data_IF_646491399203
#
_entry.id   IF_646491399203
#
_cell.length_a   1.000
_cell.length_b   1.000
_cell.length_c   1.000
_cell.angle_alpha   90.00
_cell.angle_beta   90.00
_cell.angle_gamma   90.00
#
_symmetry.space_group_name_H-M   'P 1'
#
loop_
_entity.id
_entity.type
_entity.pdbx_description
1 polymer ?
#
# COMPACT_ATOMS: atom_id res chain seq x y z
N UNK A 1 -9.76 7.90 8.83
CA UNK A 1 -10.57 8.35 8.49
C UNK A 1 -12.05 8.25 7.80
N UNK A 2 -12.52 9.44 8.27
CA UNK A 2 -14.09 9.36 7.57
C UNK A 2 -14.10 9.23 6.05
N UNK A 3 -14.99 8.79 5.77
CA UNK A 3 -14.94 8.59 3.86
C UNK A 3 -14.04 7.63 2.99
N UNK A 4 -13.16 6.60 3.86
CA UNK A 4 -12.11 5.88 3.40
C UNK A 4 -12.88 4.71 3.49
N UNK A 5 -12.91 3.79 2.54
CA UNK A 5 -13.37 2.31 2.27
C UNK A 5 -11.93 1.49 2.95
N UNK A 6 -12.09 1.08 4.30
CA UNK A 6 -11.52 0.63 4.65
C UNK A 6 -10.96 -1.48 4.40
N UNK A 7 -9.81 -1.66 4.34
CA UNK A 7 -9.36 -2.84 3.43
C UNK A 7 -8.83 -3.68 4.39
N UNK A 8 -9.76 -5.12 4.72
CA UNK A 8 -8.65 -5.68 5.61
C UNK A 8 -7.64 -5.96 5.39
N UNK A 9 -6.94 -6.34 5.98
CA UNK A 9 -5.68 -7.18 5.64
C UNK A 9 -5.50 -8.52 5.15
N UNK A 10 -4.90 -8.50 4.45
CA UNK A 10 -4.56 -9.72 3.20
C UNK A 10 -4.22 -10.53 3.89
N UNK A 11 -5.50 -11.17 4.70
CA UNK A 11 -4.99 -12.74 5.33
C UNK A 11 -6.06 -13.89 4.59
N UNK A 12 -5.72 -14.74 3.64
CA UNK A 12 -6.22 -15.49 3.18
C UNK A 12 -6.25 -16.57 3.83
N UNK A 13 -7.26 -16.67 4.74
CA UNK A 13 -7.52 -18.16 5.32
C UNK A 13 -7.84 -19.46 4.08
N UNK A 14 -6.79 -20.61 4.53
CA UNK A 14 -7.51 -21.33 4.16
C UNK A 14 -7.14 -22.73 5.76
N UNK A 15 -8.14 -22.44 6.22
CA UNK A 15 -8.89 -23.55 6.99
C UNK A 15 -8.41 -23.78 8.79
N UNK A 16 -9.34 -24.09 8.65
CA UNK A 16 -10.19 -24.64 10.38
C UNK A 16 -9.11 -24.37 11.91
N UNK A 17 -9.49 -23.14 11.92
CA UNK A 17 -9.21 -22.73 13.44
C UNK A 17 -10.62 -21.41 13.63
N UNK A 18 -11.60 -22.48 14.38
CA UNK A 18 -12.74 -21.26 14.56
C UNK A 18 -12.31 -20.50 15.69
N UNK A 19 -11.84 -19.63 15.77
CA UNK A 19 -11.20 -18.24 17.15
C UNK A 19 -11.30 -16.80 16.65
N UNK A 20 -12.14 -15.97 16.68
CA UNK A 20 -11.92 -14.66 17.05
C UNK A 20 -11.76 -13.70 15.37
N UNK A 21 -12.15 -13.82 14.44
CA UNK A 21 -12.11 -12.95 13.56
C UNK A 21 -11.91 -11.37 13.92
N UNK A 22 -10.31 -11.12 14.32
CA UNK A 22 -10.06 -9.22 14.72
C UNK A 22 -10.39 -9.26 13.41
N UNK A 23 -10.82 -8.11 12.65
CA UNK A 23 -11.01 -7.86 11.82
C UNK A 23 -9.74 -6.68 11.25
N UNK A 24 -8.41 -7.02 11.38
CA UNK A 24 -7.22 -6.32 10.88
C UNK A 24 -7.36 -5.53 10.07
N UNK A 25 -8.14 -3.80 10.13
CA UNK A 25 -7.92 -3.09 9.03
C UNK A 25 -6.52 -2.82 8.72
N UNK A 26 -6.43 -2.54 7.23
CA UNK A 26 -5.40 -2.21 6.78
C UNK A 26 -5.15 -0.86 6.98
N UNK A 27 -4.03 -0.54 7.83
CA UNK A 27 -3.72 1.09 8.64
C UNK A 27 -2.84 2.10 7.02
N UNK A 28 -2.26 1.17 6.05
CA UNK A 28 -1.54 2.58 5.01
C UNK A 28 -2.54 3.25 4.15
N UNK A 29 -3.53 3.80 4.69
CA UNK A 29 -4.74 4.65 3.87
C UNK A 29 -3.94 5.52 2.76
N UNK A 30 -3.12 6.14 3.73
CA UNK A 30 -2.10 7.27 2.95
C UNK A 30 -1.21 6.69 1.68
N UNK A 31 -1.30 5.39 1.38
CA UNK A 31 -0.04 4.94 0.40
C UNK A 31 -1.28 5.09 -0.97
N UNK A 32 -2.76 5.71 -0.96
CA UNK A 32 -3.64 6.10 -2.21
C UNK A 32 -3.30 7.48 -2.48
N UNK A 33 -3.31 8.00 -3.25
CA UNK A 33 -3.52 9.46 -3.50
C UNK A 33 -5.32 10.02 -3.70
N UNK A 34 -5.80 8.80 -3.42
CA UNK A 34 -7.55 8.84 -4.05
C UNK A 34 -7.96 9.13 -2.20
N UNK A 35 -7.24 8.25 -1.08
CA UNK A 35 -7.46 8.56 0.12
C UNK A 35 -6.85 9.80 0.84
N UNK A 36 -5.84 9.90 0.32
CA UNK A 36 -4.89 11.39 0.57
C UNK A 36 -5.80 13.08 0.68
N UNK A 37 -6.60 12.51 -0.56
CA UNK A 37 -7.62 13.76 -0.75
C UNK A 37 -8.45 13.80 0.11
N UNK A 38 -9.00 12.67 0.69
CA UNK A 38 -10.00 12.44 1.39
C UNK A 38 -9.55 12.87 3.68
N UNK A 39 -8.11 12.30 3.55
CA UNK A 39 -7.57 12.70 4.91
C UNK A 39 -7.11 14.46 4.78
N UNK A 40 -7.03 14.71 3.69
CA UNK A 40 -6.43 16.43 3.73
C UNK A 40 -8.01 17.16 3.94
N UNK A 41 -9.28 16.52 3.24
CA UNK A 41 -10.45 17.29 3.57
C UNK A 41 -10.56 17.38 4.81
N UNK A 42 -10.53 16.10 5.45
CA UNK A 42 -10.99 15.93 7.15
C UNK A 42 -9.90 16.51 7.82
N UNK A 43 -8.77 17.00 7.19
CA UNK A 43 -7.80 18.19 8.23
C UNK A 43 -8.03 19.13 7.93
N UNK A 44 -8.61 19.65 6.70
CA UNK A 44 -8.84 21.14 6.44
C UNK A 44 -10.22 21.01 7.55
N UNK A 45 -11.68 20.37 7.36
CA UNK A 45 -12.89 20.62 7.93
C UNK A 45 -12.45 20.73 9.61
N UNK A 46 -11.51 19.87 10.29
CA UNK A 46 -11.23 19.91 11.60
C UNK A 46 -10.34 21.14 12.00
N UNK A 47 -9.70 22.00 11.05
CA UNK A 47 -8.39 22.87 11.03
C UNK A 47 -9.94 24.23 11.47
N UNK A 48 -10.74 24.23 10.48
CA UNK A 48 -11.87 25.28 9.89
C UNK A 48 -12.97 25.57 11.57
N UNK A 49 -12.81 24.19 12.01
CA UNK A 49 -13.75 23.84 12.96
C UNK A 49 -13.41 24.91 14.54
N UNK A 50 -11.60 24.16 14.61
CA UNK A 50 -11.17 24.57 15.93
C UNK A 50 -11.03 26.15 15.65
N UNK A 51 -10.27 26.58 14.76
CA UNK A 51 -10.14 28.32 14.45
C UNK A 51 -10.78 28.64 12.95
N UNK A 52 -12.36 28.94 13.46
CA UNK A 52 -12.65 29.73 12.20
C UNK A 52 -12.21 30.77 11.46
N UNK A 53 -11.34 31.42 12.15
CA UNK A 53 -10.85 32.87 11.85
C UNK A 53 -9.97 32.73 10.81
N UNK A 54 -9.19 31.33 10.99
CA UNK A 54 -7.68 30.83 10.16
C UNK A 54 -8.37 30.45 8.53
N UNK A 55 -9.78 30.32 8.28
CA UNK A 55 -10.19 29.83 7.36
C UNK A 55 -9.64 29.56 6.17
N UNK A 56 -9.47 30.98 5.75
CA UNK A 56 -8.96 31.57 4.81
C UNK A 56 -7.59 31.00 4.31
N UNK A 57 -6.53 31.28 5.46
CA UNK A 57 -5.23 30.19 5.36
C UNK A 57 -5.03 29.10 4.67
N UNK A 58 -6.19 28.40 6.11
CA UNK A 58 -6.62 26.55 5.90
C UNK A 58 -7.04 26.64 4.31
N UNK A 59 -8.10 27.26 3.81
CA UNK A 59 -8.49 27.06 2.56
C UNK A 59 -7.79 26.91 1.63
N UNK A 60 -6.68 27.79 1.92
CA UNK A 60 -5.31 28.38 0.49
C UNK A 60 -4.72 27.10 0.40
N UNK A 61 -3.89 26.51 1.76
CA UNK A 61 -3.20 25.86 1.92
C UNK A 61 -3.64 24.35 1.58
N UNK A 62 -4.56 24.24 1.46
CA UNK A 62 -5.76 22.92 1.31
C UNK A 62 -6.05 22.76 -0.34
N UNK A 63 -6.47 23.75 -0.78
CA UNK A 63 -6.16 23.82 -2.36
C UNK A 63 -5.07 23.86 -2.58
N UNK A 64 -3.68 24.20 -2.55
CA UNK A 64 -2.46 24.20 -2.72
C UNK A 64 -2.25 22.35 -2.91
N UNK A 65 -2.44 22.09 -1.42
CA UNK A 65 -2.23 20.81 -1.47
C UNK A 65 -2.88 19.78 -2.41
N UNK A 66 -4.29 20.04 -2.68
CA UNK A 66 -5.19 19.06 -3.55
C UNK A 66 -4.64 19.20 -5.48
N UNK A 67 -3.94 20.73 -5.34
CA UNK A 67 -3.58 20.27 -6.62
C UNK A 67 -2.37 19.55 -6.75
N UNK A 68 -0.85 19.76 -5.74
CA UNK A 68 -0.26 18.63 -5.74
C UNK A 68 -0.27 16.89 -6.17
N UNK A 69 -2.09 16.64 -4.66
CA UNK A 69 -2.07 15.13 -4.83
C UNK A 69 -2.68 15.12 -6.26
N UNK A 70 -3.29 16.55 -6.98
CA UNK A 70 -4.32 15.56 -8.38
C UNK A 70 -3.14 15.46 -9.53
N UNK A 71 -1.92 16.30 -9.39
CA UNK A 71 -0.74 16.15 -10.44
C UNK A 71 0.26 14.92 -10.18
N UNK A 72 0.19 14.10 -8.58
CA UNK A 72 0.78 12.88 -8.71
C UNK A 72 -0.18 11.68 -8.48
N UNK A 73 -1.42 12.06 -8.79
CA UNK A 73 -2.34 10.82 -9.26
C UNK A 73 -2.47 10.91 -10.51
N UNK A 74 -2.21 11.62 -11.15
CA UNK A 74 -1.99 11.71 -12.62
C UNK A 74 -0.87 10.97 -12.93
N UNK A 75 0.13 11.96 -12.60
CA UNK A 75 2.09 10.96 -13.22
C UNK A 75 1.63 9.31 -12.84
N UNK A 76 0.76 9.29 -11.78
CA UNK A 76 0.76 7.51 -11.26
C UNK A 76 0.32 6.59 -12.22
N UNK A 77 -1.37 7.51 -12.67
CA UNK A 77 -2.30 6.79 -13.58
C UNK A 77 -1.30 6.51 -14.95
N UNK A 78 -0.86 7.64 -15.07
CA UNK A 78 -0.09 7.42 -16.99
C UNK A 78 0.90 6.93 -16.97
N UNK A 79 1.77 6.51 -15.63
CA UNK A 79 2.88 5.55 -15.36
C UNK A 79 2.15 3.88 -15.07
N UNK A 80 1.29 3.62 -14.87
CA UNK A 80 0.74 2.49 -13.83
C UNK A 80 -0.01 1.76 -14.91
N UNK A 81 -0.67 3.08 -15.85
CA UNK A 81 -1.59 1.98 -16.85
C UNK A 81 -1.00 1.44 -17.58
N UNK A 82 0.51 0.85 -17.81
CA UNK A 82 1.01 -0.24 -19.07
C UNK A 82 0.89 -1.39 -18.40
N UNK A 83 1.23 -1.50 -17.08
CA UNK A 83 1.26 -2.22 -15.95
C UNK A 83 -0.43 -2.90 -15.47
N UNK A 84 -1.34 -2.40 -15.81
CA UNK A 84 -2.71 -2.19 -14.95
C UNK A 84 -2.78 -3.88 -14.98
N UNK A 85 -3.58 -4.78 -14.15
CA UNK A 85 -4.22 -5.92 -13.91
C UNK A 85 -2.41 -6.96 -13.38
N UNK A 86 -1.33 -6.32 -13.49
CA UNK A 86 -0.16 -7.24 -12.97
C UNK A 86 0.18 -6.98 -11.76
N UNK A 87 0.53 -8.29 -10.97
CA UNK A 87 1.04 -8.19 -9.88
C UNK A 87 2.93 -7.86 -9.23
N UNK A 88 2.62 -7.47 -8.30
CA UNK A 88 3.90 -7.27 -7.43
C UNK A 88 4.15 -8.08 -6.73
N UNK A 89 5.17 -8.35 -5.96
CA UNK A 89 5.44 -8.75 -4.53
C UNK A 89 6.42 -7.53 -3.67
N UNK A 90 5.63 -7.35 -2.39
CA UNK A 90 6.29 -6.65 -1.65
C UNK A 90 6.47 -7.10 -0.11
N UNK A 91 7.77 -6.39 0.80
CA UNK A 91 7.85 -7.37 2.08
C UNK A 91 6.66 -7.29 2.76
N UNK A 92 6.58 -6.05 3.46
CA UNK A 92 5.53 -5.50 4.21
C UNK A 92 4.23 -5.08 3.87
N UNK A 93 3.16 -5.58 3.79
CA UNK A 93 2.15 -5.07 2.98
C UNK A 93 1.24 -3.70 2.92
N UNK A 94 2.42 -2.60 2.30
CA UNK A 94 1.95 -1.26 2.77
C UNK A 94 1.58 0.05 1.52
N UNK A 95 1.12 -1.40 0.67
CA UNK A 95 0.69 -0.70 -0.80
C UNK A 95 -0.85 -1.42 -1.10
N UNK A 96 -1.10 -1.72 -0.50
CA UNK A 96 -2.58 -2.12 -1.18
C UNK A 96 -3.50 -1.05 -1.54
N UNK A 97 -3.75 -0.04 -0.55
CA UNK A 97 -5.26 0.62 -1.68
C UNK A 97 -4.65 1.24 -2.61
N UNK A 98 -2.92 1.39 -3.00
CA UNK A 98 -2.58 2.12 -4.24
C UNK A 98 -2.19 0.97 -5.05
N UNK A 99 -2.41 -0.01 -4.60
CA UNK A 99 -2.79 -1.45 -5.52
C UNK A 99 -4.14 -1.53 -6.45
N UNK A 100 -5.22 -1.18 -4.96
CA UNK A 100 -6.63 -0.86 -5.55
C UNK A 100 -6.67 0.19 -6.44
N UNK A 101 -6.36 0.98 -6.04
CA UNK A 101 -6.24 2.23 -6.88
C UNK A 101 -6.04 2.21 -8.59
N UNK A 102 -4.79 2.03 -8.64
CA UNK A 102 -4.50 1.77 -10.52
C UNK A 102 -4.69 0.33 -10.98
N UNK A 103 -5.16 -0.60 -10.18
CA UNK A 103 -5.37 -1.87 -10.86
C UNK A 103 -4.51 -2.66 -10.90
N UNK A 104 -4.12 -3.08 -9.58
CA UNK A 104 -2.42 -3.37 -9.49
C UNK A 104 -3.03 -4.86 -8.65
N UNK A 105 -2.21 -5.50 -8.51
CA UNK A 105 -1.98 -6.94 -7.62
C UNK A 105 -0.69 -6.87 -6.59
N UNK A 106 -1.41 -6.71 -4.88
CA UNK A 106 -0.18 -6.82 -4.15
C UNK A 106 0.24 -8.45 -3.66
N UNK A 107 1.56 -9.39 -3.58
CA UNK A 107 1.60 -10.05 -3.01
C UNK A 107 2.53 -10.23 -1.72
N UNK A 108 2.65 -10.02 -0.51
CA UNK A 108 3.28 -9.63 0.74
C UNK A 108 4.17 -11.19 0.91
N UNK A 109 5.12 -10.64 1.30
CA UNK A 109 6.30 -12.09 1.68
C UNK A 109 6.38 -12.11 3.30
N UNK A 110 5.65 -11.07 3.85
CA UNK A 110 5.79 -10.68 5.64
C UNK A 110 3.80 -12.00 6.06
N UNK A 111 3.85 -12.17 6.95
CA UNK A 111 2.30 -12.49 7.14
C UNK A 111 2.67 -12.03 8.73
N UNK A 112 1.43 -11.70 9.10
CA UNK A 112 1.37 -11.27 10.10
C UNK A 112 2.25 -10.80 11.48
N UNK A 113 2.76 -9.18 10.43
CA UNK A 113 3.89 -9.11 11.12
C UNK A 113 5.00 -9.62 11.53
N UNK A 114 5.48 -11.36 10.79
CA UNK A 114 6.69 -12.26 11.22
C UNK A 114 7.11 -12.06 10.20
N UNK A 115 8.14 -12.72 10.22
CA UNK A 115 8.61 -13.84 9.32
C UNK A 115 8.19 -14.63 8.67
N UNK A 116 7.94 -14.86 7.64
CA UNK A 116 7.36 -16.42 6.62
C UNK A 116 7.67 -17.46 7.06
N UNK A 117 6.63 -18.62 7.45
CA UNK A 117 7.40 -19.85 7.12
C UNK A 117 7.94 -20.06 5.86
N UNK A 118 8.74 -21.22 5.99
CA UNK A 118 9.20 -21.83 4.58
C UNK A 118 8.05 -22.48 3.73
N UNK A 119 7.23 -22.52 4.48
CA UNK A 119 5.39 -23.46 3.91
C UNK A 119 4.94 -22.09 2.82
N UNK A 120 4.89 -20.98 3.49
CA UNK A 120 4.14 -19.70 2.98
C UNK A 120 5.13 -18.97 1.86
N UNK A 121 6.59 -18.93 2.05
CA UNK A 121 7.19 -18.78 1.21
C UNK A 121 7.46 -19.32 0.21
N UNK A 122 7.10 -21.01 0.13
CA UNK A 122 7.21 -21.97 -1.42
C UNK A 122 5.83 -20.98 -1.80
N UNK A 123 4.48 -21.28 -0.80
CA UNK A 123 3.15 -21.09 -1.45
C UNK A 123 3.48 -19.86 -2.24
N UNK A 124 4.44 -18.90 -2.01
CA UNK A 124 4.22 -16.90 -2.43
C UNK A 124 5.27 -17.16 -3.75
N UNK A 125 6.39 -18.29 -3.23
CA UNK A 125 6.78 -18.09 -4.54
C UNK A 125 6.09 -18.88 -5.99
N UNK A 126 5.19 -19.75 -5.58
CA UNK A 126 4.46 -20.98 -6.80
C UNK A 126 3.24 -19.58 -7.40
N UNK A 127 3.01 -18.63 -6.65
CA UNK A 127 2.29 -17.36 -6.82
C UNK A 127 2.64 -16.40 -7.96
N UNK A 128 3.87 -16.14 -7.36
CA UNK A 128 4.62 -14.98 -7.90
C UNK A 128 4.98 -16.01 -8.95
N UNK A 129 5.28 -17.06 -9.65
CA UNK A 129 5.49 -17.53 -10.68
C UNK A 129 4.34 -17.51 -11.81
N UNK A 130 3.29 -18.11 -11.09
CA UNK A 130 2.35 -17.85 -11.86
C UNK A 130 1.77 -16.77 -12.38
N UNK A 131 1.50 -15.68 -11.97
CA UNK A 131 1.61 -14.70 -12.08
C UNK A 131 2.79 -13.33 -12.73
N UNK A 132 3.58 -14.15 -12.94
CA UNK A 132 4.93 -13.60 -13.88
C UNK A 132 5.58 -12.11 -13.11
N UNK A 133 5.55 -12.09 -11.93
CA UNK A 133 6.08 -10.95 -11.08
C UNK A 133 7.42 -10.95 -11.18
N UNK A 134 7.49 -9.52 -11.62
CA UNK A 134 9.20 -8.96 -12.03
C UNK A 134 9.73 -7.87 -10.99
N UNK A 135 9.35 -7.29 -9.92
CA UNK A 135 9.44 -6.78 -9.13
C UNK A 135 9.37 -7.14 -7.81
N UNK A 136 10.36 -6.90 -6.53
CA UNK A 136 10.00 -7.18 -5.34
C UNK A 136 10.14 -5.67 -4.63
N UNK A 137 9.25 -5.10 -3.85
CA UNK A 137 9.50 -3.91 -2.75
C UNK A 137 10.22 -4.29 -1.69
N UNK A 138 11.13 -3.35 -1.02
CA UNK A 138 11.86 -3.80 0.28
C UNK A 138 11.47 -2.30 1.07
N UNK A 139 11.00 -2.10 2.31
CA UNK A 139 10.80 -1.23 3.15
C UNK A 139 12.47 -1.51 3.50
N UNK A 140 13.46 0.37 3.26
CA UNK A 140 14.65 0.56 4.14
C UNK A 140 14.92 -0.18 5.69
N UNK A 141 13.51 -0.63 6.25
CA UNK A 141 14.32 -0.96 7.40
C UNK A 141 13.94 -2.35 7.83
N UNK A 142 13.47 -3.00 6.67
CA UNK A 142 14.18 -4.51 6.40
C UNK A 142 15.54 -5.07 6.15
N UNK A 143 15.50 -6.18 6.64
CA UNK A 143 16.56 -7.00 5.89
C UNK A 143 16.56 -7.84 4.40
N UNK A 144 17.04 -7.65 3.90
CA UNK A 144 17.03 -6.99 2.32
C UNK A 144 17.05 -8.97 1.71
N UNK A 145 18.23 -9.82 2.80
CA UNK A 145 18.28 -11.07 2.45
C UNK A 145 17.32 -12.14 2.19
N UNK A 146 16.41 -11.73 2.73
CA UNK A 146 14.87 -12.84 2.59
C UNK A 146 14.00 -12.49 0.72
N UNK A 147 14.04 -10.76 0.96
CA UNK A 147 13.54 -9.98 -0.63
C UNK A 147 14.89 -10.75 -1.40
N UNK A 148 15.76 -10.70 -1.52
CA UNK A 148 17.02 -11.07 -2.19
C UNK A 148 16.90 -12.85 -2.45
N UNK A 149 16.69 -13.53 -1.62
CA UNK A 149 16.63 -15.26 -2.39
C UNK A 149 15.30 -15.44 -2.53
N UNK A 150 13.81 -15.25 -2.14
CA UNK A 150 12.79 -14.61 -2.80
C UNK A 150 13.03 -14.26 -4.51
N UNK A 151 13.42 -13.56 -4.55
CA UNK A 151 14.02 -12.64 -5.94
C UNK A 151 15.09 -13.59 -6.97
N UNK A 152 15.81 -14.33 -6.24
CA UNK A 152 16.66 -15.19 -7.13
C UNK A 152 15.54 -16.57 -7.74
N UNK A 153 14.52 -16.63 -7.01
CA UNK A 153 13.85 -17.76 -7.27
C UNK A 153 12.84 -17.85 -8.42
N UNK A 154 12.53 -16.49 -8.49
CA UNK A 154 11.29 -16.31 -9.75
C UNK A 154 12.21 -15.27 -10.52
N UNK A 155 13.52 -15.25 -10.57
CA UNK A 155 14.08 -14.06 -11.54
C UNK A 155 13.62 -12.48 -11.49
N UNK A 156 13.30 -11.89 -10.71
CA UNK A 156 12.70 -10.55 -9.98
C UNK A 156 13.72 -9.39 -9.56
N UNK A 157 13.79 -8.47 -9.70
CA UNK A 157 14.34 -7.26 -9.25
C UNK A 157 14.12 -7.26 -7.96
N UNK A 158 14.69 -6.62 -7.21
CA UNK A 158 14.55 -6.48 -5.55
C UNK A 158 14.69 -4.62 -5.90
N UNK A 159 14.03 -3.76 -5.20
CA UNK A 159 13.44 -2.37 -5.43
C UNK A 159 13.69 -2.16 -4.28
N UNK A 160 14.35 -1.06 -3.64
CA UNK A 160 14.20 -0.39 -2.46
C UNK A 160 13.46 0.53 -1.90
N UNK A 161 12.12 0.39 -1.12
CA UNK A 161 11.10 2.02 -0.84
C UNK A 161 11.23 2.54 0.25
N UNK A 162 10.57 3.56 0.41
CA UNK A 162 10.55 4.15 1.33
C UNK A 162 9.16 4.91 1.20
N UNK A 163 7.83 4.11 2.07
CA UNK A 163 6.54 4.93 1.66
C UNK A 163 6.62 6.04 2.91
N UNK A 164 7.33 6.35 3.67
CA UNK A 164 7.17 7.56 4.37
C UNK A 164 8.58 8.72 3.97
N UNK A 165 8.97 8.31 2.79
CA UNK A 165 10.05 9.49 2.49
C UNK A 165 8.86 10.98 2.16
N UNK A 166 10.02 12.33 2.55
CA UNK A 166 9.20 13.11 2.33
C UNK A 166 10.87 14.07 1.70
#
# INVERSE_FOLDING_TARGET
SEGIDILSGTHEHNDADVHHHHFDADPHTWSSPKNVRIIARNMYEAFVSIDPDGEKVFRKNYEELLDEINQVDSIMTERLSPVSGTMFAIYHPSLSYLAKDYNLHQLSLEYNGKEPSAFYLKKAIDIARENNVKVIFIQQEFDAKQAESFASEINAKVVPINPLSY
#
